data_IF_995281420569
#
_entry.id   IF_995281420569
#
_cell.length_a   1.000
_cell.length_b   1.000
_cell.length_c   1.000
_cell.angle_alpha   90.00
_cell.angle_beta   90.00
_cell.angle_gamma   90.00
#
_symmetry.space_group_name_H-M   'P 1'
#
loop_
_entity.id
_entity.type
_entity.pdbx_description
1 polymer ?
#
# COMPACT_ATOMS: atom_id res chain seq x y z
N UNK A 1 -17.93 -14.35 12.24
CA UNK A 1 -17.82 -12.82 11.22
C UNK A 1 -16.90 -12.57 11.78
N UNK A 2 -16.26 -12.47 12.76
CA UNK A 2 -14.80 -11.74 13.37
C UNK A 2 -13.46 -11.91 12.42
N UNK A 3 -13.77 -12.23 11.62
CA UNK A 3 -12.29 -11.83 10.65
C UNK A 3 -12.40 -10.70 9.55
N UNK A 4 -13.89 -10.91 9.48
CA UNK A 4 -14.23 -9.61 8.07
C UNK A 4 -14.41 -8.18 9.07
N UNK A 5 -14.93 -8.46 10.20
CA UNK A 5 -15.09 -6.65 11.20
C UNK A 5 -13.36 -6.96 11.25
N UNK A 6 -12.75 -7.61 11.46
CA UNK A 6 -10.81 -7.18 12.35
C UNK A 6 -10.62 -6.67 11.10
N UNK A 7 -10.62 -7.34 9.61
CA UNK A 7 -10.25 -6.61 8.60
C UNK A 7 -10.73 -5.39 8.20
N UNK A 8 -12.22 -4.54 8.33
CA UNK A 8 -12.86 -3.42 8.34
C UNK A 8 -11.60 -3.10 8.95
N UNK A 9 -11.81 -3.25 10.19
CA UNK A 9 -11.40 -2.52 11.52
C UNK A 9 -9.82 -1.52 11.38
N UNK A 10 -8.77 -2.92 10.99
CA UNK A 10 -7.47 -2.46 11.05
C UNK A 10 -6.90 -2.25 9.47
N UNK A 11 -7.89 -2.26 8.60
CA UNK A 11 -7.17 -1.97 7.21
C UNK A 11 -8.25 -0.43 6.81
N UNK A 12 -9.05 -0.38 7.30
CA UNK A 12 -9.70 0.79 6.84
C UNK A 12 -10.78 0.97 5.70
N UNK A 13 -10.62 -0.33 5.00
CA UNK A 13 -11.73 -1.05 3.93
C UNK A 13 -13.22 -0.83 4.56
N UNK A 14 -13.88 0.37 3.46
CA UNK A 14 -15.17 0.15 4.42
C UNK A 14 -16.20 -0.26 3.16
N UNK A 15 -15.49 -1.02 2.02
CA UNK A 15 -16.13 -1.49 1.03
C UNK A 15 -16.20 -3.36 1.22
N UNK A 16 -17.43 -3.49 1.85
CA UNK A 16 -18.13 -4.81 2.49
C UNK A 16 -17.60 -5.60 1.25
N UNK A 17 -18.51 -5.94 -0.19
CA UNK A 17 -17.63 -6.85 -0.78
C UNK A 17 -16.43 -7.19 -0.63
N UNK A 18 -15.46 -6.16 -0.94
CA UNK A 18 -14.58 -6.83 -1.25
C UNK A 18 -13.99 -6.60 0.07
N UNK A 19 -14.02 -6.84 1.50
CA UNK A 19 -13.83 -7.52 2.57
C UNK A 19 -14.10 -8.59 2.76
N UNK A 20 -15.24 -9.16 2.35
CA UNK A 20 -16.03 -10.55 2.06
C UNK A 20 -15.09 -11.32 1.39
N UNK A 21 -14.45 -11.05 0.35
CA UNK A 21 -13.52 -11.87 -0.51
C UNK A 21 -12.28 -12.06 -0.13
N UNK A 22 -11.68 -10.97 0.58
CA UNK A 22 -10.48 -10.93 0.98
C UNK A 22 -10.66 -11.81 2.11
N UNK A 23 -11.32 -11.90 2.72
CA UNK A 23 -11.61 -12.95 4.17
C UNK A 23 -11.75 -14.39 3.41
N UNK A 24 -12.34 -14.93 2.41
CA UNK A 24 -12.48 -16.07 1.83
C UNK A 24 -11.41 -16.06 1.23
N UNK A 25 -10.64 -15.06 0.77
CA UNK A 25 -9.37 -15.62 0.12
C UNK A 25 -7.98 -15.72 0.60
N UNK A 26 -8.38 -15.63 2.11
CA UNK A 26 -7.53 -15.81 3.40
C UNK A 26 -6.70 -14.52 4.25
N UNK A 27 -6.99 -13.74 3.57
CA UNK A 27 -6.26 -12.22 3.99
C UNK A 27 -6.54 -12.44 5.48
N UNK A 28 -5.66 -11.72 6.31
CA UNK A 28 -5.53 -11.38 7.54
C UNK A 28 -5.64 -10.01 7.73
N UNK A 29 -6.12 -9.09 8.30
CA UNK A 29 -5.58 -7.52 8.65
C UNK A 29 -3.98 -7.55 8.82
N UNK A 30 -3.56 -8.29 9.47
CA UNK A 30 -1.63 -8.22 9.05
C UNK A 30 -1.22 -8.60 7.92
N UNK A 31 -2.10 -9.26 7.38
CA UNK A 31 -1.06 -9.95 5.66
C UNK A 31 -1.60 -8.68 4.63
N UNK A 32 -2.38 -7.96 4.83
CA UNK A 32 -3.41 -6.38 3.76
C UNK A 32 -2.15 -5.58 4.58
N UNK A 33 -1.63 -5.13 5.67
CA UNK A 33 -1.05 -4.32 6.22
C UNK A 33 0.16 -4.16 5.55
N UNK A 34 0.55 -5.40 5.45
CA UNK A 34 2.31 -5.87 5.25
C UNK A 34 2.41 -5.57 3.58
N UNK A 35 1.06 -5.92 2.57
CA UNK A 35 1.34 -5.99 1.72
C UNK A 35 1.21 -4.66 1.16
N UNK A 36 0.38 -3.46 2.06
CA UNK A 36 0.52 -2.29 1.50
C UNK A 36 2.06 -1.65 1.80
N UNK A 37 2.48 -1.75 2.46
CA UNK A 37 3.93 -1.12 3.05
C UNK A 37 4.93 -0.90 1.62
N UNK A 38 4.99 -1.99 1.18
CA UNK A 38 6.13 -1.35 0.05
C UNK A 38 5.43 -0.76 -1.13
N UNK A 39 4.61 -0.91 -1.91
CA UNK A 39 4.51 0.16 -2.88
C UNK A 39 3.83 1.33 -2.35
N UNK A 40 3.70 1.79 -1.28
CA UNK A 40 3.72 3.01 -0.40
C UNK A 40 5.15 3.52 -0.29
N UNK A 41 6.30 2.87 0.51
CA UNK A 41 7.58 3.38 0.54
C UNK A 41 8.11 3.70 -0.83
N UNK A 42 7.92 2.61 -1.83
CA UNK A 42 8.57 2.44 -3.24
C UNK A 42 8.23 4.05 -4.03
N UNK A 43 7.06 4.54 -3.62
CA UNK A 43 6.41 5.33 -4.18
C UNK A 43 7.11 6.52 -3.52
N UNK A 44 7.17 6.51 -2.27
CA UNK A 44 8.12 7.69 -1.49
C UNK A 44 9.54 8.43 -2.13
N UNK A 45 10.33 6.63 -2.46
CA UNK A 45 11.58 6.49 -2.83
C UNK A 45 11.26 7.10 -4.23
N UNK A 46 10.67 7.64 -4.95
CA UNK A 46 10.45 7.78 -6.47
C UNK A 46 11.79 8.54 -6.82
N UNK A 47 11.98 9.71 -6.18
CA UNK A 47 12.75 10.69 -6.45
C UNK A 47 14.68 10.50 -5.80
N UNK A 48 14.76 8.62 -5.25
CA UNK A 48 15.79 8.18 -4.18
C UNK A 48 16.37 9.53 -2.67
N UNK A 49 15.35 9.47 -2.73
CA UNK A 49 15.05 10.17 -1.61
C UNK A 49 14.21 10.09 -0.53
N UNK A 50 13.48 9.97 0.41
CA UNK A 50 12.13 10.52 1.21
C UNK A 50 12.66 11.44 2.15
N UNK A 51 11.74 12.39 2.08
CA UNK A 51 11.77 13.47 3.32
C UNK A 51 11.04 12.81 4.27
N UNK A 52 11.29 14.46 5.16
CA UNK A 52 10.43 14.36 6.28
C UNK A 52 9.37 14.44 6.45
N UNK A 53 8.30 14.84 5.54
CA UNK A 53 6.73 15.47 5.64
C UNK A 53 6.39 13.71 4.66
N UNK A 54 7.01 13.09 4.11
CA UNK A 54 7.07 11.58 3.07
C UNK A 54 7.01 10.44 4.11
N UNK A 55 8.00 11.05 4.99
CA UNK A 55 8.55 10.00 5.93
C UNK A 55 6.86 10.05 7.05
N UNK A 56 6.76 11.40 7.55
CA UNK A 56 5.65 11.92 8.76
C UNK A 56 4.21 11.38 7.69
N UNK A 57 4.10 11.32 6.33
CA UNK A 57 3.01 11.19 5.87
C UNK A 57 2.72 9.62 5.93
N UNK A 58 3.60 8.39 5.74
CA UNK A 58 3.61 7.80 5.69
C UNK A 58 3.21 6.87 6.94
N UNK A 59 4.48 7.48 7.78
CA UNK A 59 3.85 6.93 9.09
C UNK A 59 2.74 6.89 9.99
N UNK A 60 2.08 8.11 9.69
CA UNK A 60 0.97 8.64 9.84
C UNK A 60 -0.42 7.55 9.08
N UNK A 61 0.19 7.18 7.66
CA UNK A 61 -1.24 6.43 7.05
C UNK A 61 -0.77 4.62 7.64
N UNK A 62 0.39 4.47 7.71
CA UNK A 62 0.42 2.98 8.58
C UNK A 62 0.05 3.04 9.78
N UNK A 63 0.14 3.89 10.77
CA UNK A 63 -0.70 3.85 12.21
C UNK A 63 -2.22 3.77 11.76
N UNK A 64 -2.77 4.39 11.02
CA UNK A 64 -4.49 4.22 10.42
C UNK A 64 -4.24 2.73 10.51
N UNK A 65 -3.62 2.05 9.78
CA UNK A 65 -3.06 0.79 9.27
C UNK A 65 -2.80 -0.27 10.50
N UNK A 66 -2.97 0.08 11.73
CA UNK A 66 -2.73 -0.68 12.94
C UNK A 66 -0.91 -0.55 13.17
N UNK A 67 -0.03 -0.26 12.37
CA UNK A 67 1.64 -0.07 12.78
C UNK A 67 1.59 1.21 13.19
N UNK A 68 1.90 0.60 14.63
CA UNK A 68 1.85 1.04 15.59
C UNK A 68 3.69 0.97 16.07
N UNK A 69 4.38 2.21 16.48
CA UNK A 69 5.25 1.91 17.36
C UNK A 69 6.32 0.79 17.78
N UNK A 70 5.00 -0.28 18.74
CA UNK A 70 5.39 -1.04 19.59
C UNK A 70 5.16 -2.90 18.90
N UNK A 71 4.69 -2.48 17.38
CA UNK A 71 5.26 -3.15 16.63
C UNK A 71 6.32 -3.46 15.48
N UNK A 72 6.59 -5.00 15.10
CA UNK A 72 7.64 -5.06 14.11
C UNK A 72 7.36 -4.72 12.75
N UNK A 73 6.16 -4.57 12.39
CA UNK A 73 5.68 -4.08 11.12
C UNK A 73 6.07 -2.43 11.46
N UNK A 74 6.33 -1.73 12.30
CA UNK A 74 6.50 -0.62 12.43
C UNK A 74 8.34 -0.28 12.41
N UNK A 75 8.69 -1.34 13.32
CA UNK A 75 10.49 -1.04 12.89
C UNK A 75 10.72 -1.57 11.52
N UNK A 76 10.09 -2.29 10.48
CA UNK A 76 10.39 -2.94 9.71
C UNK A 76 10.30 -1.49 8.32
N UNK A 77 9.28 -0.54 8.76
CA UNK A 77 8.66 0.61 7.87
C UNK A 77 9.40 1.99 7.97
N UNK A 78 10.54 1.93 9.19
CA UNK A 78 11.40 2.80 9.45
C UNK A 78 12.57 2.46 8.73
N UNK A 79 12.78 1.28 9.01
CA UNK A 79 14.39 0.93 8.42
C UNK A 79 13.85 1.11 6.90
N UNK A 80 13.03 0.74 6.33
CA UNK A 80 12.41 1.00 4.77
C UNK A 80 12.29 2.80 4.24
N UNK A 81 11.84 3.43 5.11
CA UNK A 81 11.92 4.77 5.17
C UNK A 81 13.72 5.37 5.25
N UNK A 82 14.34 4.58 5.77
CA UNK A 82 15.96 5.07 6.06
C UNK A 82 16.50 4.69 4.75
N UNK A 83 16.53 3.30 4.54
CA UNK A 83 17.13 2.46 3.66
C UNK A 83 16.22 2.48 2.24
N UNK A 84 16.17 2.19 1.33
CA UNK A 84 15.42 2.17 0.19
C UNK A 84 15.04 0.55 -0.13
N UNK A 85 14.17 0.05 -0.21
CA UNK A 85 13.97 -1.56 -0.26
C UNK A 85 14.86 -2.04 -1.17
N UNK A 86 15.44 -3.80 -1.17
CA UNK A 86 15.68 -3.99 -2.42
C UNK A 86 14.75 -3.90 -3.77
N UNK A 87 15.53 -3.86 -4.73
CA UNK A 87 14.77 -3.81 -5.92
C UNK A 87 13.75 -4.89 -6.54
N UNK A 88 14.63 -6.53 -6.01
CA UNK A 88 14.12 -7.35 -5.97
C UNK A 88 12.20 -7.12 -5.27
N UNK A 89 12.30 -6.36 -3.67
CA UNK A 89 10.68 -6.25 -3.84
C UNK A 89 9.80 -5.68 -4.02
N UNK A 90 9.89 -5.24 -5.28
CA UNK A 90 8.68 -4.43 -5.91
C UNK A 90 8.23 -5.56 -7.02
N UNK A 91 9.12 -6.34 -7.30
CA UNK A 91 9.04 -7.42 -8.56
C UNK A 91 8.27 -8.62 -7.55
N UNK A 92 8.47 -8.97 -6.15
CA UNK A 92 8.36 -10.12 -5.51
C UNK A 92 7.11 -9.89 -5.39
N UNK A 93 6.84 -8.48 -4.70
CA UNK A 93 5.57 -7.84 -4.67
C UNK A 93 4.51 -8.04 -5.73
N UNK A 94 4.74 -7.88 -6.98
CA UNK A 94 4.00 -8.45 -7.88
C UNK A 94 3.44 -9.22 -8.56
N UNK A 95 4.82 -10.17 -8.49
CA UNK A 95 4.27 -11.47 -8.43
C UNK A 95 3.51 -11.89 -8.08
N UNK A 96 3.30 -11.70 -6.48
CA UNK A 96 2.54 -12.44 -5.41
C UNK A 96 1.13 -12.15 -5.75
N UNK A 97 0.69 -10.73 -5.76
CA UNK A 97 -0.34 -10.12 -6.08
C UNK A 97 -0.50 -10.15 -7.00
N UNK A 98 -0.38 -10.51 -7.96
CA UNK A 98 -0.73 -11.20 -9.29
C UNK A 98 -1.57 -12.51 -9.27
N UNK A 99 -0.61 -13.59 -8.30
CA UNK A 99 -1.23 -15.04 -7.77
C UNK A 99 -2.52 -15.26 -7.21
N UNK A 100 -2.59 -13.66 -6.32
CA UNK A 100 -3.90 -13.33 -5.88
C UNK A 100 -5.30 -12.72 -6.29
N UNK A 101 -4.44 -11.67 -7.15
CA UNK A 101 -5.62 -10.90 -8.01
C UNK A 101 -6.54 -12.00 -9.37
N UNK A 102 -5.53 -13.21 -9.61
CA UNK A 102 -6.04 -13.45 -10.44
C UNK A 102 -7.02 -14.87 -9.75
N UNK A 103 -7.77 -14.79 -8.92
CA UNK A 103 -7.95 -15.74 -8.02
C UNK A 103 -9.71 -14.45 -7.54
N UNK A 104 -9.48 -13.53 -7.72
CA UNK A 104 -10.50 -12.21 -7.84
C UNK A 104 -11.61 -12.64 -8.81
N UNK A 105 -12.65 -12.07 -8.42
CA UNK A 105 -14.10 -11.69 -9.34
C UNK A 105 -13.62 -10.29 -9.50
N UNK A 106 -13.70 -10.19 -11.36
CA UNK A 106 -13.82 -9.00 -11.73
C UNK A 106 -13.84 -7.69 -11.09
N UNK A 107 -15.15 -7.64 -10.82
CA UNK A 107 -15.78 -6.58 -9.54
C UNK A 107 -14.83 -6.32 -8.14
N UNK A 108 -14.65 -7.18 -7.73
CA UNK A 108 -14.27 -7.26 -6.48
C UNK A 108 -12.19 -6.39 -7.11
N UNK A 109 -11.81 -7.72 -7.71
CA UNK A 109 -10.10 -6.94 -8.53
C UNK A 109 -10.21 -5.67 -8.77
N UNK A 110 -11.55 -4.80 -9.61
CA UNK A 110 -11.79 -3.53 -10.09
C UNK A 110 -11.11 -2.81 -8.60
N UNK A 111 -12.35 -3.15 -7.46
CA UNK A 111 -12.21 -1.98 -6.38
C UNK A 111 -10.43 -2.38 -5.70
N UNK A 112 -10.17 -3.24 -5.37
CA UNK A 112 -8.72 -3.65 -4.89
C UNK A 112 -7.65 -2.80 -5.72
N UNK A 113 -8.04 -2.50 -6.55
CA UNK A 113 -7.22 -1.55 -7.42
C UNK A 113 -7.51 -0.49 -7.70
N UNK A 114 -8.69 -0.03 -7.21
CA UNK A 114 -8.98 1.36 -6.63
C UNK A 114 -8.58 1.57 -5.28
N UNK A 115 -8.80 0.88 -4.51
CA UNK A 115 -8.21 1.03 -2.96
C UNK A 115 -6.68 1.04 -3.19
N UNK A 116 -6.13 0.33 -3.62
CA UNK A 116 -4.72 0.31 -3.87
C UNK A 116 -3.90 2.03 -4.53
N UNK A 117 -4.87 2.29 -5.40
CA UNK A 117 -4.78 3.47 -6.07
C UNK A 117 -4.70 4.53 -5.53
N UNK A 118 -5.70 4.71 -4.28
CA UNK A 118 -6.08 5.94 -3.60
C UNK A 118 -5.44 5.68 -2.31
N UNK A 119 -4.44 4.93 -1.88
CA UNK A 119 -3.54 4.51 -0.76
C UNK A 119 -2.20 5.25 -1.06
N UNK A 120 -1.83 4.77 -2.55
CA UNK A 120 -0.48 5.25 -3.10
C UNK A 120 -0.45 6.99 -3.88
N UNK A 121 -1.68 7.51 -4.01
CA UNK A 121 -2.40 8.30 -4.33
C UNK A 121 -1.93 9.11 -3.22
N UNK A 122 -2.49 9.21 -1.90
CA UNK A 122 -2.64 9.49 -0.76
C UNK A 122 -1.25 10.06 -0.07
N UNK A 123 -0.23 9.50 -0.33
CA UNK A 123 1.00 9.16 -0.05
C UNK A 123 1.73 10.46 -0.75
N UNK A 124 1.71 10.18 -2.34
CA UNK A 124 2.29 10.72 -3.29
C UNK A 124 1.93 12.28 -3.00
N UNK A 125 0.48 12.72 -2.47
CA UNK A 125 -0.10 14.11 -2.55
C UNK A 125 0.30 14.90 -1.40
N UNK A 126 0.61 13.85 -0.13
CA UNK A 126 0.66 14.12 1.54
C UNK A 126 2.79 14.66 1.26
N UNK A 127 3.04 14.01 0.33
CA UNK A 127 4.60 14.34 -0.09
C UNK A 127 4.94 15.96 -0.82
N UNK A 128 3.74 16.08 -1.26
CA UNK A 128 3.75 17.44 -2.18
C UNK A 128 5.08 18.01 -2.68
N UNK A 129 5.49 16.41 -3.84
CA UNK A 129 6.69 16.22 -4.37
C UNK A 129 7.12 17.57 -4.87
N UNK A 130 8.70 17.60 -5.19
CA UNK A 130 9.74 18.03 -5.13
C UNK A 130 9.49 19.85 -5.76
N UNK A 131 8.39 20.03 -6.34
CA UNK A 131 8.05 21.43 -6.77
C UNK A 131 6.68 21.83 -6.59
N UNK A 132 6.20 21.45 -5.64
CA UNK A 132 4.77 22.21 -4.77
C UNK A 132 3.67 21.46 -4.59
N UNK A 133 2.62 22.29 -3.26
CA UNK A 133 2.02 21.66 -2.87
C UNK A 133 0.56 20.76 -3.73
N UNK A 134 0.68 19.21 -3.22
CA UNK A 134 -0.41 19.05 -4.05
C UNK A 134 -0.27 18.04 -5.58
N UNK A 135 0.95 18.21 -6.37
CA UNK A 135 1.07 17.14 -7.59
C UNK A 135 1.62 16.56 -7.04
N UNK A 136 1.39 14.89 -7.69
CA UNK A 136 1.98 14.09 -8.25
C UNK A 136 2.94 14.19 -9.26
N UNK A 137 4.51 13.79 -9.21
CA UNK A 137 5.55 13.73 -9.89
C UNK A 137 5.53 12.51 -11.05
N UNK A 138 6.40 12.72 -12.26
CA UNK A 138 5.87 11.74 -13.28
C UNK A 138 6.66 10.63 -12.79
N UNK A 139 7.61 10.09 -12.11
CA UNK A 139 8.14 9.47 -11.27
C UNK A 139 7.66 8.86 -10.76
N UNK A 140 6.98 9.52 -9.58
CA UNK A 140 5.94 8.65 -8.63
C UNK A 140 4.55 7.86 -9.61
N UNK A 141 3.93 9.05 -10.62
CA UNK A 141 2.99 8.84 -11.69
C UNK A 141 3.78 7.11 -11.94
N UNK A 142 4.57 6.96 -12.79
CA UNK A 142 5.20 5.98 -13.49
C UNK A 142 5.40 4.23 -12.00
N UNK A 143 5.50 4.37 -11.28
CA UNK A 143 6.11 3.65 -9.66
C UNK A 143 4.17 3.26 -9.26
N UNK A 144 3.36 4.06 -9.35
CA UNK A 144 2.39 3.72 -8.78
C UNK A 144 1.12 2.71 -10.23
N UNK A 145 1.48 3.28 -10.81
CA UNK A 145 1.27 3.06 -12.45
C UNK A 145 1.65 1.04 -12.51
N UNK A 146 2.97 1.22 -12.44
CA UNK A 146 3.54 -0.06 -12.53
C UNK A 146 2.77 -1.26 -11.62
N UNK A 147 2.67 -0.86 -10.21
CA UNK A 147 1.71 -1.49 -9.79
C UNK A 147 0.38 -1.57 -9.95
N UNK A 148 0.03 -1.13 -10.44
CA UNK A 148 -1.72 -1.12 -10.58
C UNK A 148 -1.77 -1.51 -11.55
N UNK A 149 -0.45 -1.99 -12.47
CA UNK A 149 -0.40 -2.83 -14.10
C UNK A 149 -0.52 -4.34 -13.17
N UNK A 150 0.00 -4.42 -12.42
CA UNK A 150 0.53 -6.05 -11.50
C UNK A 150 -0.71 -6.56 -10.82
N UNK A 151 -2.36 -5.39 -10.50
CA UNK A 151 -3.23 -5.59 -10.13
C UNK A 151 -4.49 -5.83 -11.03
N UNK A 152 -3.94 -5.31 -12.44
CA UNK A 152 -5.21 -5.55 -13.59
C UNK A 152 -5.34 -6.88 -14.17
N UNK A 153 -4.02 -7.88 -13.90
CA UNK A 153 -4.48 -9.08 -14.63
C UNK A 153 -5.13 -9.90 -14.66
#
# INVERSE_FOLDING_TARGET
DNAREELALQTGIKDLPLLDELSELGFTARTIVAIRLIPLVLVAWADHHVDARERQAILLSAGRLGVRRDTDAYVMLEHWLREMPPRQSADAWKQYMRRIVSKMGVKTRQRFVEYFKSQMMAVAKASGGHFGIGKVSAKERQIIEGFLEALRV
#
